data_IF_214910076502
#
_entry.id   IF_214910076502
#
_cell.length_a   1.000
_cell.length_b   1.000
_cell.length_c   1.000
_cell.angle_alpha   90.00
_cell.angle_beta   90.00
_cell.angle_gamma   90.00
#
_symmetry.space_group_name_H-M   'P 1'
#
loop_
_entity.id
_entity.type
_entity.pdbx_description
1 polymer ?
#
# COMPACT_ATOMS: atom_id res chain seq x y z
N UNK A 1 -1.86 -5.24 2.12
CA UNK A 1 -2.95 -5.92 1.27
C UNK A 1 -4.20 -4.85 1.61
N UNK A 2 -4.35 -4.51 0.23
CA UNK A 2 -5.54 -3.48 0.57
C UNK A 2 -6.07 -3.52 -1.39
N UNK A 3 -7.68 -2.89 -0.99
CA UNK A 3 -7.80 -3.61 -2.52
C UNK A 3 -8.20 -1.69 -3.14
N UNK A 4 -7.76 -1.33 -4.26
CA UNK A 4 -8.05 0.02 -5.26
C UNK A 4 -9.00 -0.52 -5.86
N UNK A 5 -9.86 0.09 -6.21
CA UNK A 5 -11.17 0.45 -7.18
C UNK A 5 -11.30 1.98 -7.92
N UNK A 6 -11.49 2.08 -8.84
CA UNK A 6 -11.52 3.13 -9.36
C UNK A 6 -13.04 3.36 -10.02
N UNK A 7 -13.46 4.57 -9.31
CA UNK A 7 -14.72 4.88 -10.13
C UNK A 7 -14.92 6.36 -10.46
N UNK A 8 -15.37 5.57 -11.42
CA UNK A 8 -15.95 7.26 -12.47
C UNK A 8 -17.26 7.77 -11.97
N UNK A 9 -17.09 9.11 -11.60
CA UNK A 9 -18.41 9.94 -11.22
C UNK A 9 -19.17 10.60 -12.12
N UNK A 10 -20.43 10.99 -11.89
CA UNK A 10 -20.61 11.64 -13.39
C UNK A 10 -20.38 12.53 -13.98
N UNK A 11 -19.72 13.21 -13.59
CA UNK A 11 -19.20 14.66 -13.84
C UNK A 11 -17.73 14.27 -14.73
N UNK A 12 -17.83 12.95 -14.91
CA UNK A 12 -16.11 12.40 -15.64
C UNK A 12 -15.08 12.17 -14.79
N UNK A 13 -14.65 12.38 -13.78
CA UNK A 13 -13.48 12.30 -13.31
C UNK A 13 -13.39 10.89 -12.34
N UNK A 14 -12.44 10.36 -12.21
CA UNK A 14 -11.77 9.47 -11.70
C UNK A 14 -11.72 9.11 -10.43
N UNK A 15 -12.30 8.61 -9.36
CA UNK A 15 -11.49 8.76 -7.98
C UNK A 15 -11.36 7.23 -7.45
N UNK A 16 -9.89 7.33 -7.20
CA UNK A 16 -9.56 5.88 -6.77
C UNK A 16 -9.96 5.61 -5.37
N UNK A 17 -10.68 4.61 -4.58
CA UNK A 17 -11.14 4.57 -3.21
C UNK A 17 -10.37 3.66 -3.11
N UNK A 18 -9.46 3.26 -1.75
CA UNK A 18 -9.03 2.11 -1.32
C UNK A 18 -9.13 1.46 0.24
N UNK A 19 -9.36 0.41 0.42
CA UNK A 19 -10.06 -0.64 0.77
C UNK A 19 -8.99 -0.96 1.90
N UNK A 20 -8.83 -0.88 3.34
CA UNK A 20 -7.55 -1.64 4.21
C UNK A 20 -8.24 -2.25 5.23
N UNK A 21 -7.79 -3.05 6.16
CA UNK A 21 -8.23 -3.39 7.67
C UNK A 21 -6.81 -2.38 8.28
N UNK A 22 -7.61 -2.27 9.60
CA UNK A 22 -7.00 -1.50 10.28
C UNK A 22 -5.23 -1.88 10.73
N UNK A 23 -5.08 -2.77 10.41
CA UNK A 23 -3.63 -3.57 10.63
C UNK A 23 -3.02 -3.27 9.07
N UNK A 24 -3.42 -3.41 7.97
CA UNK A 24 -3.17 -2.97 6.88
C UNK A 24 -3.01 -1.72 6.47
N UNK A 25 -3.86 -0.60 6.95
CA UNK A 25 -3.70 0.67 7.30
C UNK A 25 -2.57 0.85 7.59
N UNK A 26 -2.15 0.41 8.90
CA UNK A 26 -1.30 1.33 10.08
C UNK A 26 0.19 0.50 9.15
N UNK A 27 0.25 -0.74 8.75
CA UNK A 27 1.19 -1.27 7.99
C UNK A 27 1.72 -0.04 6.49
N UNK A 28 0.71 0.42 6.36
CA UNK A 28 0.92 1.45 4.66
C UNK A 28 1.37 2.58 5.27
N UNK A 29 0.93 3.35 6.48
CA UNK A 29 1.28 4.43 6.87
C UNK A 29 2.68 4.21 7.30
N UNK A 30 3.25 3.17 8.21
CA UNK A 30 4.76 2.96 8.61
C UNK A 30 5.41 2.87 7.03
N UNK A 31 5.23 2.09 5.67
CA UNK A 31 5.46 1.94 5.02
C UNK A 31 5.63 3.48 3.97
N UNK A 32 4.75 4.46 3.98
CA UNK A 32 4.74 5.74 3.53
C UNK A 32 5.95 6.31 3.83
N UNK A 33 6.07 6.48 5.50
CA UNK A 33 7.31 6.95 5.64
C UNK A 33 8.41 6.60 5.06
N UNK A 34 8.78 5.69 5.33
CA UNK A 34 10.15 4.95 4.66
C UNK A 34 9.76 5.36 3.16
N UNK A 35 9.29 4.79 2.58
CA UNK A 35 8.97 5.58 1.19
C UNK A 35 9.25 6.84 0.43
N UNK A 36 8.91 8.09 1.73
CA UNK A 36 9.43 9.76 1.52
C UNK A 36 10.88 9.15 1.44
N UNK A 37 11.20 8.78 2.31
CA UNK A 37 13.03 8.83 2.34
C UNK A 37 13.56 8.30 1.74
N UNK A 38 13.44 6.88 0.91
CA UNK A 38 13.39 5.71 -0.29
C UNK A 38 13.53 7.01 -1.35
N UNK A 39 12.85 7.76 -1.54
CA UNK A 39 12.70 8.40 -2.46
C UNK A 39 13.27 9.27 -3.17
N UNK A 40 14.35 10.19 -1.90
CA UNK A 40 15.36 11.18 -2.08
C UNK A 40 16.49 10.82 -2.48
N UNK A 41 16.60 9.03 -2.19
CA UNK A 41 17.79 8.32 -2.49
C UNK A 41 17.81 8.23 -4.23
N UNK A 42 19.22 7.84 -4.37
CA UNK A 42 19.46 6.80 -5.41
C UNK A 42 19.31 6.16 -5.80
N UNK A 43 18.44 5.11 -6.92
CA UNK A 43 17.69 3.84 -6.79
C UNK A 43 19.16 3.02 -6.98
N UNK A 44 20.21 2.97 -7.15
CA UNK A 44 21.15 2.36 -7.06
C UNK A 44 22.04 2.26 -5.57
N UNK A 45 21.49 3.18 -4.78
CA UNK A 45 22.30 3.44 -3.68
C UNK A 45 21.82 2.12 -2.64
N UNK A 46 22.62 1.59 -1.70
CA UNK A 46 22.65 0.40 -0.57
C UNK A 46 21.78 1.17 0.09
N UNK A 47 21.55 2.05 0.53
CA UNK A 47 20.60 2.90 1.58
C UNK A 47 18.96 2.52 0.85
N UNK A 48 19.13 2.64 -0.41
CA UNK A 48 17.92 2.57 -1.25
C UNK A 48 17.16 1.17 -1.23
N UNK A 49 17.83 0.15 -1.23
CA UNK A 49 17.91 -1.41 -1.10
C UNK A 49 17.67 -1.69 0.11
N UNK A 50 18.12 -1.61 0.99
CA UNK A 50 17.76 -1.45 2.41
C UNK A 50 16.15 -0.90 3.24
N UNK A 51 15.85 0.57 2.78
CA UNK A 51 14.83 0.56 2.89
C UNK A 51 13.56 -0.19 2.20
N UNK A 52 14.29 -0.64 0.78
CA UNK A 52 13.09 -1.59 0.01
C UNK A 52 13.01 -2.95 1.00
N UNK A 53 14.02 -3.57 1.54
CA UNK A 53 13.75 -4.94 1.98
C UNK A 53 13.19 -4.37 3.54
N UNK A 54 13.63 -3.32 4.33
CA UNK A 54 12.59 -3.14 5.40
C UNK A 54 10.86 -2.86 5.31
N UNK A 55 10.89 -2.23 3.85
CA UNK A 55 9.17 -1.91 3.49
C UNK A 55 8.70 -3.26 3.39
N UNK A 56 9.52 -4.31 2.56
CA UNK A 56 9.17 -5.59 2.65
C UNK A 56 8.65 -6.75 3.68
N UNK A 57 9.61 -6.28 4.63
CA UNK A 57 9.73 -6.90 5.76
C UNK A 57 8.41 -6.85 6.78
N UNK A 58 8.09 -5.13 6.64
CA UNK A 58 6.73 -4.85 7.41
C UNK A 58 5.45 -5.52 7.02
N UNK A 59 5.58 -5.78 5.54
CA UNK A 59 3.98 -6.04 5.01
C UNK A 59 4.22 -7.33 4.95
N UNK A 60 5.34 -8.20 4.97
CA UNK A 60 5.32 -9.72 5.16
C UNK A 60 4.44 -10.63 5.89
N UNK A 61 4.53 -10.10 7.11
CA UNK A 61 3.32 -10.46 8.33
C UNK A 61 1.97 -10.64 8.15
N UNK A 62 1.22 -9.67 7.01
CA UNK A 62 0.18 -9.22 6.64
C UNK A 62 -0.38 -10.26 6.05
N UNK A 63 -1.30 -10.76 6.74
CA UNK A 63 -2.63 -11.88 6.17
C UNK A 63 -3.38 -11.02 5.01
N UNK A 64 -3.33 -11.56 4.08
CA UNK A 64 -4.89 -11.31 3.23
C UNK A 64 -6.11 -11.78 3.87
N UNK A 65 -6.90 -10.20 4.05
CA UNK A 65 -8.19 -10.65 4.74
C UNK A 65 -8.81 -11.79 4.36
N UNK A 66 -9.78 -12.62 5.03
CA UNK A 66 -10.80 -14.04 4.34
C UNK A 66 -11.36 -12.99 3.45
N UNK A 67 -12.23 -13.46 2.45
CA UNK A 67 -12.88 -13.68 1.30
C UNK A 67 -12.93 -12.22 0.87
N UNK A 68 -11.35 -11.39 0.26
CA UNK A 68 -11.24 -10.23 -0.28
C UNK A 68 -11.41 -11.19 -1.47
N UNK A 69 -11.73 -12.37 -2.04
CA UNK A 69 -12.17 -12.68 -3.45
C UNK A 69 -13.85 -11.96 -3.45
N UNK A 70 -14.79 -11.73 -2.53
CA UNK A 70 -15.77 -12.04 -2.45
C UNK A 70 -16.33 -10.59 -2.46
N UNK A 71 -17.57 -10.21 -3.33
CA UNK A 71 -18.41 -9.39 -2.66
C UNK A 71 -20.04 -9.78 -2.54
N UNK A 72 -20.25 -9.30 -1.28
CA UNK A 72 -21.40 -9.87 -0.68
C UNK A 72 -22.27 -8.58 -1.33
N UNK A 73 -23.36 -9.31 -2.12
CA UNK A 73 -24.68 -8.48 -2.57
C UNK A 73 -25.88 -7.87 -1.47
#
# INVERSE_FOLDING_TARGET
NGINTIVRIPIGEEIEIQYHTLESLETKEQQHKIYKAQRELSPFSIEYIELKYKMFDIAKDLEPPKNIENIEE
#
